data_IF_294125697426
#
_entry.id   IF_294125697426
#
_cell.length_a   1.000
_cell.length_b   1.000
_cell.length_c   1.000
_cell.angle_alpha   90.00
_cell.angle_beta   90.00
_cell.angle_gamma   90.00
#
_symmetry.space_group_name_H-M   'P 1'
#
loop_
_entity.id
_entity.type
_entity.pdbx_description
1 polymer ?
#
# COMPACT_ATOMS: atom_id res chain seq x y z
N UNK A 1 43.78 12.36 -4.65
CA UNK A 1 42.57 12.41 -4.90
C UNK A 1 41.61 11.71 -5.17
N UNK A 2 40.67 11.27 -4.12
CA UNK A 2 39.40 10.25 -4.22
C UNK A 2 38.39 11.18 -5.45
N UNK A 3 38.31 10.63 -6.03
CA UNK A 3 37.43 11.31 -7.25
C UNK A 3 36.10 11.34 -6.74
N UNK A 4 34.99 12.81 -6.61
CA UNK A 4 34.14 12.87 -6.08
C UNK A 4 33.06 11.74 -7.25
N UNK A 5 32.67 10.93 -6.59
CA UNK A 5 31.58 9.41 -6.97
C UNK A 5 30.46 10.55 -6.86
N UNK A 6 29.54 10.51 -8.17
CA UNK A 6 28.00 11.03 -7.79
C UNK A 6 27.38 9.83 -7.65
N UNK A 7 26.30 10.09 -6.36
CA UNK A 7 25.29 9.17 -5.43
C UNK A 7 24.58 9.39 -6.13
N UNK A 8 23.49 8.21 -6.98
CA UNK A 8 22.08 8.28 -7.36
C UNK A 8 21.25 8.02 -5.73
N UNK A 9 20.37 8.59 -5.29
CA UNK A 9 19.58 8.60 -4.38
C UNK A 9 18.32 8.38 -4.91
N UNK A 10 17.47 6.55 -4.52
CA UNK A 10 15.59 6.77 -4.92
C UNK A 10 15.08 7.03 -3.85
N UNK A 11 14.34 8.49 -3.56
CA UNK A 11 13.58 8.26 -2.56
C UNK A 11 11.81 7.52 -2.59
N UNK A 12 11.49 6.42 -2.00
CA UNK A 12 10.44 5.43 -2.30
C UNK A 12 9.30 5.60 -0.93
N UNK A 13 8.60 6.83 -0.94
CA UNK A 13 7.61 6.92 -0.32
C UNK A 13 6.46 6.15 -0.04
N UNK A 14 6.48 5.17 1.02
CA UNK A 14 5.10 4.13 1.64
C UNK A 14 4.59 4.46 3.45
N UNK A 15 3.82 3.59 3.83
CA UNK A 15 3.68 3.45 5.03
C UNK A 15 3.57 2.06 5.43
N UNK A 16 4.25 1.51 5.74
CA UNK A 16 3.95 0.18 7.05
C UNK A 16 2.93 -0.08 7.59
N UNK A 17 2.10 -0.98 7.92
CA UNK A 17 0.33 -0.92 8.19
C UNK A 17 0.31 -2.33 8.36
N UNK A 18 0.13 -2.68 9.78
CA UNK A 18 -0.33 -3.90 10.21
C UNK A 18 -1.56 -3.94 10.19
N UNK A 19 -1.78 -5.44 9.80
CA UNK A 19 -3.02 -5.99 9.90
C UNK A 19 -3.61 -5.86 10.79
N UNK A 20 -3.08 -5.93 11.90
CA UNK A 20 -3.57 -6.77 13.35
C UNK A 20 -2.11 -6.30 14.20
N UNK A 21 -2.05 -5.71 15.31
CA UNK A 21 -0.97 -5.59 16.40
C UNK A 21 -1.22 -4.90 17.25
N UNK A 22 -1.42 -3.61 17.69
CA UNK A 22 -1.73 -3.33 19.48
C UNK A 22 -3.02 -2.79 19.11
N UNK A 23 -3.76 -2.58 18.08
CA UNK A 23 -5.05 -2.02 17.72
C UNK A 23 -6.19 -3.19 16.95
N UNK A 24 -7.34 -3.17 17.27
CA UNK A 24 -8.57 -4.05 16.39
C UNK A 24 -7.47 -3.95 14.81
N UNK A 25 -8.65 -4.47 14.13
CA UNK A 25 -8.28 -4.60 12.60
C UNK A 25 -9.53 -3.36 12.47
N UNK A 26 -10.51 -3.19 12.77
CA UNK A 26 -11.31 -2.03 12.25
C UNK A 26 -10.84 -0.66 12.86
N UNK A 27 -9.98 0.08 14.13
CA UNK A 27 -9.25 0.76 14.47
C UNK A 27 -8.06 1.24 13.32
N UNK A 28 -7.34 0.09 13.06
CA UNK A 28 -6.32 0.29 11.92
C UNK A 28 -6.87 0.60 10.64
N UNK A 29 -8.16 -0.62 10.45
CA UNK A 29 -8.95 0.42 8.77
C UNK A 29 -9.30 1.73 9.20
N UNK A 30 -10.12 2.46 10.33
CA UNK A 30 -10.26 3.72 10.39
C UNK A 30 -9.36 4.73 9.95
N UNK A 31 -8.05 4.33 10.13
CA UNK A 31 -6.63 5.32 10.09
C UNK A 31 -6.34 4.70 9.16
N UNK A 32 -6.65 3.94 8.05
CA UNK A 32 -5.99 3.68 6.86
C UNK A 32 -7.12 3.98 5.80
N UNK A 33 -8.34 4.17 6.25
CA UNK A 33 -9.18 4.93 5.61
C UNK A 33 -8.56 6.29 5.45
N UNK A 34 -8.90 6.99 6.86
CA UNK A 34 -8.14 8.94 6.61
C UNK A 34 -7.15 8.82 6.06
N UNK A 35 -5.59 7.96 6.19
CA UNK A 35 -4.08 7.95 5.19
C UNK A 35 -4.84 7.90 3.82
N UNK A 36 -5.90 7.26 3.63
CA UNK A 36 -6.02 6.84 1.94
C UNK A 36 -6.39 8.28 1.31
N UNK A 37 -7.40 8.88 2.47
CA UNK A 37 -8.13 10.12 1.34
C UNK A 37 -6.84 10.99 1.78
N UNK A 38 -6.49 11.62 2.95
CA UNK A 38 -4.90 12.36 2.91
C UNK A 38 -3.97 12.28 1.87
N UNK A 39 -3.62 11.19 1.50
CA UNK A 39 -3.09 10.44 -0.06
C UNK A 39 -3.40 11.39 -1.09
N UNK A 40 -4.65 10.83 -1.42
CA UNK A 40 -5.37 11.03 -2.81
C UNK A 40 -5.78 12.63 -2.97
N UNK A 41 -6.41 13.55 -1.87
CA UNK A 41 -6.15 14.43 -1.80
C UNK A 41 -4.51 15.64 -1.92
N UNK A 42 -3.73 14.93 -1.48
CA UNK A 42 -2.11 15.08 -1.77
C UNK A 42 -1.75 15.17 -3.06
N UNK A 43 -2.65 14.11 -3.82
CA UNK A 43 -1.69 13.38 -5.22
C UNK A 43 -2.11 13.91 -6.24
N UNK A 44 -3.05 14.58 -5.88
CA UNK A 44 -4.41 15.57 -6.91
C UNK A 44 -3.57 16.37 -7.14
N UNK A 45 -2.91 17.05 -5.83
CA UNK A 45 -1.97 18.53 -5.58
C UNK A 45 -0.73 18.52 -6.32
N UNK A 46 0.16 17.39 -6.05
CA UNK A 46 1.24 16.85 -6.40
C UNK A 46 1.93 15.80 -7.28
N UNK A 47 1.32 16.14 -8.40
CA UNK A 47 1.14 14.89 -9.53
C UNK A 47 2.50 14.18 -10.20
N UNK A 48 3.86 14.81 -9.36
CA UNK A 48 4.83 14.19 -9.67
C UNK A 48 5.31 13.38 -8.71
N UNK A 49 4.68 13.17 -7.47
CA UNK A 49 4.70 12.51 -6.24
C UNK A 49 4.10 11.13 -6.53
N UNK A 50 4.86 9.74 -5.82
CA UNK A 50 4.62 8.46 -5.79
C UNK A 50 4.84 7.53 -4.65
N UNK A 51 3.59 7.02 -4.11
CA UNK A 51 3.28 6.35 -3.34
C UNK A 51 3.09 4.78 -3.75
N UNK A 52 3.87 3.88 -2.75
CA UNK A 52 3.76 2.77 -2.53
C UNK A 52 3.11 1.78 -1.51
N UNK A 53 2.04 1.00 -1.84
CA UNK A 53 1.44 0.50 -0.84
C UNK A 53 1.45 -1.23 -0.80
N UNK A 54 1.44 -1.19 0.43
CA UNK A 54 2.73 -2.60 0.40
C UNK A 54 2.12 -3.76 0.87
N UNK A 55 0.57 -4.17 1.18
CA UNK A 55 -0.61 -4.98 1.08
C UNK A 55 -2.05 -4.93 1.33
N UNK A 56 -3.11 -5.55 0.67
CA UNK A 56 -3.95 -5.17 0.14
C UNK A 56 -5.60 -5.52 0.64
N UNK A 57 -5.01 -6.01 2.37
CA UNK A 57 -6.18 -6.39 2.93
C UNK A 57 -7.18 -5.11 3.79
N UNK A 58 -6.36 -4.12 4.08
CA UNK A 58 -7.20 -2.69 3.98
C UNK A 58 -7.69 -2.23 2.46
N UNK A 59 -7.46 -2.49 1.41
CA UNK A 59 -7.84 -1.95 0.05
C UNK A 59 -9.27 -2.65 -0.25
N UNK A 60 -8.77 -3.58 -0.15
CA UNK A 60 -10.21 -4.70 -0.34
C UNK A 60 -10.97 -4.06 0.62
N UNK A 61 -11.30 -3.92 1.70
CA UNK A 61 -12.33 -3.44 2.64
C UNK A 61 -12.37 -2.12 2.15
N UNK A 62 -11.57 -1.10 2.08
CA UNK A 62 -11.60 -0.09 1.45
C UNK A 62 -12.61 0.62 0.44
N UNK A 63 -12.33 -0.92 -0.70
CA UNK A 63 -13.22 -0.24 -2.19
C UNK A 63 -14.68 -0.64 -1.88
N UNK A 64 -14.78 -1.96 -0.63
CA UNK A 64 -15.97 -2.33 -0.29
C UNK A 64 -16.92 -0.81 0.42
N UNK A 65 -16.25 -0.62 1.32
CA UNK A 65 -17.01 0.27 2.14
C UNK A 65 -17.19 1.86 1.74
N UNK A 66 -15.90 2.25 1.07
CA UNK A 66 -16.25 3.51 0.37
C UNK A 66 -15.97 4.01 -1.25
N UNK A 67 -17.11 3.27 -1.67
CA UNK A 67 -17.42 3.01 -3.11
C UNK A 67 -17.14 4.20 -4.14
N UNK A 68 -17.63 5.49 -2.85
CA UNK A 68 -17.49 7.21 -3.44
C UNK A 68 -16.05 7.59 -3.52
N UNK A 69 -14.89 7.03 -3.28
CA UNK A 69 -13.82 6.92 -3.22
C UNK A 69 -12.84 6.25 -4.40
N UNK A 70 -13.46 5.24 -4.54
CA UNK A 70 -12.84 4.18 -5.41
C UNK A 70 -12.48 4.42 -7.08
N UNK A 71 -13.03 5.60 -7.57
CA UNK A 71 -13.00 6.23 -8.64
C UNK A 71 -11.46 6.82 -9.04
N UNK A 72 -11.58 7.94 -8.12
CA UNK A 72 -10.17 8.70 -7.22
C UNK A 72 -8.97 7.75 -6.82
N UNK A 73 -9.47 7.02 -6.20
CA UNK A 73 -7.99 5.54 -6.14
C UNK A 73 -7.70 5.18 -7.44
N UNK A 74 -9.08 4.44 -8.16
CA UNK A 74 -8.25 4.34 -8.90
C UNK A 74 -7.81 5.08 -10.35
N UNK A 75 -7.80 6.33 -10.10
CA UNK A 75 -7.83 7.13 -11.31
C UNK A 75 -6.22 7.42 -10.98
N UNK A 76 -5.98 7.51 -9.32
CA UNK A 76 -4.18 7.72 -8.77
C UNK A 76 -3.48 6.23 -9.26
N UNK A 77 -3.78 5.17 -9.18
CA UNK A 77 -3.20 3.91 -9.73
C UNK A 77 -2.83 3.68 -11.33
N UNK A 78 -3.92 4.33 -12.11
CA UNK A 78 -3.58 4.07 -13.12
C UNK A 78 -2.85 5.43 -14.00
N UNK A 79 -3.04 6.22 -12.67
CA UNK A 79 -1.96 7.58 -13.56
C UNK A 79 -0.25 7.16 -13.02
N UNK A 80 -0.19 5.89 -12.35
CA UNK A 80 1.00 5.57 -11.41
C UNK A 80 1.36 6.72 -10.66
N UNK A 81 0.35 7.23 -9.91
CA UNK A 81 0.98 7.82 -8.21
C UNK A 81 1.25 7.04 -7.24
N UNK A 82 -0.22 6.04 -7.87
CA UNK A 82 0.11 4.92 -6.60
C UNK A 82 0.43 3.58 -6.97
N UNK A 83 1.14 3.13 -6.48
CA UNK A 83 1.81 1.91 -6.72
C UNK A 83 1.59 0.52 -6.16
N UNK A 84 0.60 -0.57 -6.34
CA UNK A 84 1.34 -1.54 -5.22
C UNK A 84 2.42 -2.66 -5.42
N UNK A 85 3.43 -2.35 -4.45
CA UNK A 85 4.22 -3.06 -4.26
C UNK A 85 3.99 -4.82 -3.31
N UNK A 86 4.95 -5.75 -3.67
CA UNK A 86 4.05 -7.32 -3.72
C UNK A 86 4.76 -7.41 -2.10
N UNK A 87 3.95 -7.27 -0.96
CA UNK A 87 4.12 -8.39 0.31
C UNK A 87 2.85 -9.03 -0.04
N UNK A 88 1.61 -9.08 -0.80
CA UNK A 88 0.89 -10.09 -0.99
C UNK A 88 -0.42 -9.67 0.01
N UNK A 89 -1.46 -10.55 0.04
CA UNK A 89 -2.93 -9.83 0.50
C UNK A 89 -2.53 -9.44 1.76
N UNK A 90 -1.89 -9.92 2.86
CA UNK A 90 -1.11 -10.33 3.59
C UNK A 90 0.25 -9.97 3.80
N UNK A 91 0.59 -9.24 5.08
CA UNK A 91 2.24 -9.64 5.24
C UNK A 91 2.93 -10.67 6.49
N UNK A 92 2.74 -11.69 6.52
CA UNK A 92 2.86 -12.84 7.37
C UNK A 92 4.34 -12.95 7.32
N UNK A 93 4.36 -13.84 8.77
CA UNK A 93 5.31 -14.31 8.98
C UNK A 93 5.69 -15.57 8.03
N UNK A 94 6.78 -15.81 7.65
CA UNK A 94 7.55 -17.01 6.52
C UNK A 94 7.73 -17.93 7.00
N UNK A 95 7.86 -18.14 8.72
CA UNK A 95 8.01 -19.66 9.28
C UNK A 95 6.93 -19.45 9.27
N UNK A 96 6.02 -19.99 9.57
CA UNK A 96 4.58 -20.22 10.73
C UNK A 96 3.61 -20.54 9.76
N UNK A 97 3.24 -20.15 8.76
CA UNK A 97 2.18 -20.78 7.71
C UNK A 97 2.59 -21.72 7.04
N UNK A 98 2.13 -22.38 6.30
CA UNK A 98 2.29 -23.56 4.95
C UNK A 98 2.56 -22.73 4.07
N UNK A 99 2.96 -23.65 3.43
CA UNK A 99 3.82 -22.99 1.40
C UNK A 99 2.37 -23.04 1.06
N UNK A 100 1.73 -23.19 1.15
CA UNK A 100 0.09 -23.26 0.63
C UNK A 100 -0.88 -21.70 1.13
N UNK A 101 -0.44 -21.30 1.91
CA UNK A 101 -0.78 -20.09 2.46
C UNK A 101 0.02 -18.95 1.72
N UNK A 102 1.46 -18.89 1.69
CA UNK A 102 1.88 -18.13 1.06
C UNK A 102 1.76 -18.08 -0.42
N UNK A 103 1.80 -19.42 -0.49
CA UNK A 103 0.98 -19.21 -2.36
C UNK A 103 -0.39 -18.69 -2.42
N UNK A 104 -1.10 -18.80 -1.67
CA UNK A 104 -2.66 -18.22 -1.47
C UNK A 104 -2.80 -16.66 -1.24
N UNK A 105 -1.56 -16.33 -0.42
CA UNK A 105 -1.02 -14.69 0.16
C UNK A 105 -1.37 -14.10 -1.47
N UNK A 106 -0.09 -14.36 -2.19
CA UNK A 106 0.67 -13.89 -3.57
C UNK A 106 -0.59 -14.01 -4.78
N UNK A 107 -1.11 -14.92 -4.32
CA UNK A 107 -2.39 -15.37 -5.77
C UNK A 107 -3.76 -13.95 -5.41
N UNK A 108 -4.01 -13.85 -4.14
CA UNK A 108 -5.20 -13.30 -3.85
C UNK A 108 -4.66 -11.90 -4.22
N UNK A 109 -4.01 -11.29 -3.93
CA UNK A 109 -2.66 -10.14 -3.91
C UNK A 109 -2.90 -9.50 -5.74
N UNK A 110 -2.79 -10.69 -6.73
CA UNK A 110 -2.57 -10.63 -8.22
C UNK A 110 -4.14 -10.49 -8.51
N UNK A 111 -5.66 -10.52 -8.01
CA UNK A 111 -6.04 -10.00 -8.15
C UNK A 111 -7.27 -8.70 -8.16
#
# INVERSE_FOLDING_TARGET
MVGNKQLKIFIIPHWHFDALWQLSFEEYFKITVENIVDLLEFLEKNHEYKFNLDQTIYIEKFVEEYPELVEKFKKAVESKLIEFVCSGYTQPDSNIPSGEFLARNIVIFQK
#
